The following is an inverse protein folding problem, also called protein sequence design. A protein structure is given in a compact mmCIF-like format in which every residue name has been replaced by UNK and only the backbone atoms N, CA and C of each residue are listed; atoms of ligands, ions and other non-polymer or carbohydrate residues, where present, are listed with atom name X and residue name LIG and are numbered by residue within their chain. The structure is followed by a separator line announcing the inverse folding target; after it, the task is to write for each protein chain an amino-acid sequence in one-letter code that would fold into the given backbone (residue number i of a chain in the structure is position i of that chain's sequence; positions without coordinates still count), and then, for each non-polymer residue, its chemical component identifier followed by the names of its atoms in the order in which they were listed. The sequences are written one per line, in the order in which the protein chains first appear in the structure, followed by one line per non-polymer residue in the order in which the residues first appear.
data_IF_469012276507
#
_entry.id   IF_469012276507
#
_cell.length_a   1.000
_cell.length_b   1.000
_cell.length_c   1.000
_cell.angle_alpha   90.00
_cell.angle_beta   90.00
_cell.angle_gamma   90.00
#
_symmetry.space_group_name_H-M   'P 1'
#
loop_
_entity.id
_entity.type
_entity.pdbx_description
1 polymer ?
#
# COMPACT_ATOMS: atom_id res chain seq x y z
N UNK A 1 7.13 3.21 -11.84
CA UNK A 1 7.97 1.94 -11.99
C UNK A 1 9.59 2.70 -12.35
N UNK A 2 9.66 4.07 -12.99
CA UNK A 2 10.87 4.73 -13.17
C UNK A 2 11.12 5.67 -12.15
N UNK A 3 10.25 6.10 -11.38
CA UNK A 3 10.35 7.50 -10.37
C UNK A 3 10.55 6.87 -8.71
N UNK A 4 10.10 5.48 -8.53
CA UNK A 4 10.36 4.92 -7.89
C UNK A 4 11.67 3.86 -7.49
N UNK A 5 12.12 3.59 -8.71
CA UNK A 5 14.01 3.01 -9.33
C UNK A 5 14.55 4.50 -8.50
N UNK A 6 14.26 5.30 -9.32
CA UNK A 6 15.15 6.72 -9.03
C UNK A 6 15.24 6.97 -7.72
N UNK A 7 13.88 6.74 -7.05
CA UNK A 7 14.55 7.22 -5.82
C UNK A 7 14.96 6.34 -4.58
N UNK A 8 14.60 4.97 -4.96
CA UNK A 8 15.53 4.29 -4.46
C UNK A 8 16.94 4.25 -4.73
N UNK A 9 17.34 4.36 -6.00
CA UNK A 9 18.87 4.25 -6.13
C UNK A 9 19.37 5.37 -5.29
N UNK A 10 19.11 6.37 -5.01
CA UNK A 10 19.21 7.68 -4.90
C UNK A 10 19.56 7.57 -3.14
N UNK A 11 18.63 6.42 -2.29
CA UNK A 11 18.56 6.38 -1.36
C UNK A 11 19.53 4.90 -0.66
N UNK A 12 19.61 4.28 -1.51
CA UNK A 12 20.85 3.31 -1.62
C UNK A 12 22.34 3.88 -2.10
N UNK A 13 22.58 4.78 -2.76
CA UNK A 13 23.74 5.79 -2.64
C UNK A 13 23.97 6.12 -1.59
N UNK A 14 23.63 6.89 -0.67
CA UNK A 14 23.48 7.50 0.61
C UNK A 14 23.87 6.19 1.72
N UNK A 15 23.17 5.57 1.65
CA UNK A 15 22.97 4.86 2.37
C UNK A 15 24.42 3.61 2.70
N UNK A 16 24.86 3.75 1.49
CA UNK A 16 26.31 2.44 1.10
C UNK A 16 26.95 3.27 1.27
N UNK A 17 27.14 4.42 1.29
CA UNK A 17 28.37 5.39 1.66
C UNK A 17 28.63 5.27 3.59
N UNK A 18 27.68 5.17 4.19
CA UNK A 18 27.55 4.86 5.53
C UNK A 18 27.39 3.68 5.83
N UNK A 19 27.16 2.87 5.10
CA UNK A 19 27.03 1.59 5.67
C UNK A 19 25.69 1.48 6.52
N UNK A 20 24.75 2.55 6.33
CA UNK A 20 23.27 2.99 7.25
C UNK A 20 22.08 2.13 6.81
N UNK A 21 21.63 0.96 7.53
CA UNK A 21 20.59 0.25 7.55
C UNK A 21 19.42 0.90 6.70
N UNK A 22 18.39 0.34 5.58
CA UNK A 22 17.42 0.92 5.11
C UNK A 22 15.73 -0.04 5.88
N UNK A 23 14.78 1.02 5.73
CA UNK A 23 13.55 0.35 6.19
C UNK A 23 12.97 0.70 4.81
N UNK A 24 12.90 -0.70 4.16
CA UNK A 24 11.79 -0.65 3.04
C UNK A 24 10.40 -0.88 3.26
N UNK A 25 9.83 0.38 3.61
CA UNK A 25 8.77 0.79 4.11
C UNK A 25 7.18 0.57 3.17
N UNK A 26 6.43 -0.07 2.96
CA UNK A 26 4.85 -0.35 2.42
C UNK A 26 4.45 0.66 2.62
N UNK A 27 3.86 1.47 1.26
CA UNK A 27 2.94 2.62 1.08
C UNK A 27 1.78 2.94 1.80
N UNK A 28 1.45 1.59 1.88
CA UNK A 28 0.04 1.00 2.89
C UNK A 28 0.10 1.51 4.13
N UNK A 29 1.75 1.18 5.20
CA UNK A 29 1.80 1.21 6.06
C UNK A 29 2.14 2.88 6.28
N UNK A 30 2.72 3.32 5.32
CA UNK A 30 3.23 4.38 5.80
C UNK A 30 2.05 5.53 5.99
N UNK A 31 0.91 5.19 5.16
CA UNK A 31 -0.36 6.14 4.53
C UNK A 31 -1.31 5.68 6.27
N UNK A 32 -1.10 4.52 6.80
CA UNK A 32 -2.15 4.01 8.03
C UNK A 32 -1.03 5.09 9.09
N UNK A 33 0.11 4.71 9.36
CA UNK A 33 0.79 5.60 10.17
C UNK A 33 0.93 6.84 10.34
N UNK A 34 0.22 7.35 9.17
CA UNK A 34 0.05 8.69 9.53
C UNK A 34 -1.39 9.11 10.31
N UNK A 35 -2.09 8.00 10.70
CA UNK A 35 -3.77 8.21 11.51
C UNK A 35 -3.75 7.70 12.63
N UNK A 36 -4.33 7.59 13.97
CA UNK A 36 -4.14 7.41 15.44
C UNK A 36 -5.80 6.96 15.41
N UNK A 37 -6.30 6.22 16.23
CA UNK A 37 -7.33 5.97 16.72
C UNK A 37 -7.69 4.92 17.14
N UNK A 38 -8.66 4.20 17.22
CA UNK A 38 -9.73 2.64 17.33
C UNK A 38 -10.40 2.43 15.87
N UNK A 39 -10.13 1.04 16.20
CA UNK A 39 -10.72 0.47 14.91
C UNK A 39 -9.79 0.12 13.73
N UNK A 40 -10.31 0.26 12.38
CA UNK A 40 -9.33 -0.38 11.54
C UNK A 40 -9.10 0.82 10.58
N UNK A 41 -7.78 1.10 9.84
CA UNK A 41 -7.34 1.98 8.68
C UNK A 41 -6.99 0.83 7.62
N UNK A 42 -7.48 1.01 6.42
CA UNK A 42 -7.36 0.74 5.08
C UNK A 42 -6.41 2.05 4.35
N UNK A 43 -4.99 1.54 4.24
CA UNK A 43 -4.11 2.14 3.21
C UNK A 43 -5.13 2.02 2.06
N UNK A 44 -5.12 3.22 0.91
CA UNK A 44 -5.40 2.53 -0.48
C UNK A 44 -4.78 4.03 -1.19
N UNK A 45 -4.40 2.90 -2.23
CA UNK A 45 -4.04 3.77 -3.29
C UNK A 45 -4.66 3.61 -4.71
N UNK A 46 -4.73 4.71 -5.22
CA UNK A 46 -5.66 4.45 -6.80
C UNK A 46 -5.08 3.93 -7.85
N UNK A 47 -5.11 2.23 -7.87
CA UNK A 47 -4.42 1.91 -8.91
C UNK A 47 -4.96 1.81 -10.33
N UNK A 48 -5.81 2.81 -10.70
CA UNK A 48 -6.73 2.80 -12.10
C UNK A 48 -7.72 1.96 -12.60
N UNK A 49 -8.52 2.73 -13.01
CA UNK A 49 -9.54 1.39 -13.46
C UNK A 49 -10.17 0.83 -12.55
N UNK A 50 -10.85 1.22 -11.34
CA UNK A 50 -11.64 0.83 -10.48
C UNK A 50 -10.73 -0.32 -9.73
N UNK A 51 -9.33 -0.57 -9.44
CA UNK A 51 -8.97 -1.22 -9.05
C UNK A 51 -7.77 -0.36 -7.54
N UNK A 52 -7.60 -0.76 -6.78
CA UNK A 52 -6.84 -0.10 -5.91
C UNK A 52 -5.69 -0.79 -4.95
N UNK A 53 -4.43 -0.30 -4.75
CA UNK A 53 -3.41 -0.79 -4.12
C UNK A 53 -3.95 -0.82 -2.83
N UNK A 54 -4.08 -1.48 -1.52
CA UNK A 54 -4.46 -1.85 -0.61
C UNK A 54 -3.92 -2.97 0.63
N UNK A 55 -3.84 -2.49 1.85
CA UNK A 55 -3.75 -3.18 3.25
C UNK A 55 -4.43 -2.61 4.00
N UNK A 56 -4.77 -3.78 5.07
CA UNK A 56 -5.70 -3.09 6.49
C UNK A 56 -4.82 -3.41 7.68
N UNK A 57 -5.19 -1.97 8.21
CA UNK A 57 -4.28 -2.07 10.03
C UNK A 57 -4.95 -1.90 11.07
N UNK A 58 -4.66 -2.69 12.17
CA UNK A 58 -5.19 -1.94 13.29
C UNK A 58 -4.65 -0.74 13.72
N UNK A 59 -5.92 0.07 13.69
CA UNK A 59 -5.51 2.05 14.19
C UNK A 59 -4.95 2.22 15.39
N UNK A 60 -5.32 1.03 16.39
CA UNK A 60 -4.60 1.65 17.75
C UNK A 60 -3.05 1.60 17.34
N UNK A 61 -2.61 0.11 17.56
CA UNK A 61 -1.12 -0.55 17.50
C UNK A 61 -0.35 -0.29 16.05
N UNK A 62 -1.28 -0.21 14.79
CA UNK A 62 -0.42 -0.45 13.36
C UNK A 62 -0.31 -1.69 13.10
N UNK A 63 -0.59 -2.44 14.17
CA UNK A 63 -0.56 -4.16 13.21
C UNK A 63 -0.92 -4.26 11.80
N UNK A 64 -0.36 -5.37 11.04
CA UNK A 64 -0.88 -5.37 9.85
C UNK A 64 -1.89 -6.33 10.12
N UNK A 65 -2.93 -6.41 9.38
CA UNK A 65 -4.16 -7.47 9.20
C UNK A 65 -4.15 -8.17 7.95
N UNK A 66 -3.38 -7.28 6.45
CA UNK A 66 -3.37 -7.91 5.42
C UNK A 66 -2.20 -7.74 4.79
N UNK A 67 -1.84 -8.65 3.74
CA UNK A 67 -0.82 -8.08 3.02
C UNK A 67 -1.24 -7.12 2.10
N UNK A 68 -0.17 -6.43 1.37
CA UNK A 68 -0.48 -5.72 0.70
C UNK A 68 -0.56 -6.43 -0.98
N UNK A 69 -2.08 -5.80 -1.56
CA UNK A 69 -3.08 -6.15 -2.31
C UNK A 69 -2.55 -5.45 -3.40
N UNK A 70 -3.13 -5.62 -4.72
CA UNK A 70 -3.93 -4.57 -5.88
C UNK A 70 -5.12 -5.52 -6.68
N UNK A 71 -6.44 -5.38 -6.08
CA UNK A 71 -7.59 -5.67 -6.77
C UNK A 71 -8.80 -4.59 -6.96
N UNK A 72 -9.50 -5.03 -7.86
CA UNK A 72 -10.57 -4.44 -7.85
C UNK A 72 -11.04 -3.86 -6.25
N UNK A 73 -11.65 -2.46 -6.49
CA UNK A 73 -12.16 -1.70 -5.02
C UNK A 73 -13.03 -2.89 -4.60
N UNK A 74 -14.27 -3.50 -5.48
CA UNK A 74 -15.01 -4.64 -4.65
C UNK A 74 -14.93 -5.84 -4.00
N UNK A 75 -13.41 -5.92 -4.60
CA UNK A 75 -12.85 -6.97 -3.61
C UNK A 75 -12.50 -7.22 -2.36
N UNK A 76 -12.74 -6.01 -1.56
CA UNK A 76 -12.33 -5.56 -0.12
C UNK A 76 -13.61 -5.91 0.34
N UNK A 77 -14.72 -6.15 0.02
CA UNK A 77 -16.13 -6.40 0.76
C UNK A 77 -16.33 -7.35 1.89
N UNK A 78 -15.50 -8.43 1.41
CA UNK A 78 -15.51 -9.24 2.96
C UNK A 78 -14.65 -8.94 4.19
N UNK A 79 -13.12 -8.49 4.13
CA UNK A 79 -12.71 -7.55 5.06
C UNK A 79 -13.38 -6.47 5.44
N UNK A 80 -13.95 -5.47 4.34
CA UNK A 80 -14.50 -4.21 4.85
C UNK A 80 -15.44 -4.89 5.98
N UNK A 81 -16.53 -6.33 5.79
CA UNK A 81 -17.63 -6.19 6.24
C UNK A 81 -17.24 -7.06 7.78
N UNK A 82 -15.91 -7.58 7.89
CA UNK A 82 -15.58 -8.36 9.25
C UNK A 82 -14.53 -7.59 9.97
N UNK A 83 -13.85 -6.51 9.45
CA UNK A 83 -12.69 -6.16 10.08
C UNK A 83 -13.82 -4.93 11.46
N UNK A 84 -12.74 -4.61 12.87
CA UNK A 84 -12.81 -3.93 13.76
C UNK A 84 -13.14 -2.81 13.19
N UNK A 85 -14.54 -2.08 13.75
CA UNK A 85 -15.23 -0.99 13.28
C UNK A 85 -14.89 0.48 14.63
N UNK A 86 -14.72 1.67 14.54
CA UNK A 86 -15.20 2.14 12.61
C UNK A 86 -13.79 1.77 12.19
N UNK A 87 -13.89 2.05 10.70
CA UNK A 87 -13.15 1.93 9.58
C UNK A 87 -12.74 3.28 8.78
N UNK A 88 -11.78 3.54 8.74
CA UNK A 88 -11.32 4.99 7.51
C UNK A 88 -10.36 4.07 6.89
N UNK A 89 -10.38 4.64 5.72
CA UNK A 89 -10.12 4.96 4.44
C UNK A 89 -8.75 6.10 4.34
N UNK A 90 -7.80 5.52 3.99
CA UNK A 90 -6.30 6.83 3.83
C UNK A 90 -6.02 6.54 2.03
N UNK A 91 -4.90 7.89 1.75
CA UNK A 91 -4.42 7.93 0.98
C UNK A 91 -5.22 8.13 -0.25
N UNK A 92 -4.77 8.22 -1.87
CA UNK A 92 -5.47 8.78 -2.72
C UNK A 92 -6.91 7.93 -3.53
N UNK A 93 -6.18 6.71 -2.80
CA UNK A 93 -7.48 5.68 -3.65
C UNK A 93 -8.77 5.52 -2.36
N UNK A 94 -9.02 6.40 -1.40
CA UNK A 94 -9.62 6.61 -0.12
C UNK A 94 -10.70 7.15 -0.25
N UNK A 95 -10.97 7.88 -1.29
CA UNK A 95 -12.32 8.36 -1.94
C UNK A 95 -13.02 7.17 -2.92
N UNK A 96 -12.13 6.30 -3.58
CA UNK A 96 -13.06 5.65 -4.47
C UNK A 96 -13.39 4.28 -3.61
N UNK A 97 -12.74 3.81 -2.33
CA UNK A 97 -12.77 2.52 -1.45
C UNK A 97 -14.27 3.11 -0.42
N UNK A 98 -14.23 4.88 0.24
CA UNK A 98 -15.24 4.86 0.75
C UNK A 98 -16.68 5.51 -0.05
N UNK A 99 -16.68 5.55 -1.17
CA UNK A 99 -18.04 5.82 -2.31
C UNK A 99 -18.93 4.07 -2.66
N UNK A 100 -17.75 3.26 -2.18
CA UNK A 100 -17.94 2.14 -3.00
C UNK A 100 -18.57 1.31 -1.83
N UNK A 101 -18.54 1.75 -0.03
CA UNK A 101 -18.44 1.47 1.07
C UNK A 101 -19.28 2.23 2.17
N UNK A 102 -19.76 3.06 1.77
CA UNK A 102 -19.91 4.82 2.87
C UNK A 102 -21.50 4.07 3.19
N UNK A 103 -22.47 3.43 2.82
CA UNK A 103 -23.64 2.52 3.39
C UNK A 103 -23.52 1.55 4.20
N UNK A 104 -21.99 0.53 4.15
CA UNK A 104 -21.89 -0.09 5.54
C UNK A 104 -22.08 0.71 7.12
N UNK A 105 -22.65 0.05 7.85
CA UNK A 105 -22.18 0.65 9.25
C UNK A 105 -20.91 1.06 9.64
N UNK A 106 -20.56 2.04 10.15
CA UNK A 106 -19.18 2.27 11.00
C UNK A 106 -18.14 3.04 10.04
N UNK A 107 -18.30 2.84 8.66
CA UNK A 107 -17.29 4.12 7.45
C UNK A 107 -17.08 5.24 7.71
N UNK A 108 -16.19 5.45 8.37
CA UNK A 108 -15.70 6.88 8.51
C UNK A 108 -15.54 7.78 7.12
N UNK A 109 -15.97 9.04 6.86
CA UNK A 109 -14.98 9.79 5.95
C UNK A 109 -13.85 9.97 5.95
N UNK A 110 -12.97 10.13 5.10
CA UNK A 110 -11.21 10.27 5.33
C UNK A 110 -11.51 12.09 5.02
N UNK A 111 -11.07 12.44 5.68
CA UNK A 111 -10.45 14.14 5.57
C UNK A 111 -9.41 14.43 4.44
N UNK A 112 -9.50 15.23 4.10
CA UNK A 112 -8.46 15.81 2.74
C UNK A 112 -6.99 16.06 2.88
N UNK A 113 -6.59 16.12 4.36
CA UNK A 113 -5.28 15.44 4.27
C UNK A 113 -4.45 14.19 4.70
N UNK A 114 -5.70 13.61 5.21
CA UNK A 114 -5.07 11.88 4.95
C UNK A 114 -5.32 11.10 4.26
N UNK A 115 -5.74 11.97 2.86
CA UNK A 115 -5.56 11.20 1.35
C UNK A 115 -4.35 11.47 0.32
N UNK A 116 -2.85 12.24 1.20
CA UNK A 116 -1.92 12.56 0.59
C UNK A 116 -1.11 11.59 1.73
N UNK A 117 0.02 10.77 0.86
CA UNK A 117 1.24 10.16 1.47
C UNK A 117 2.38 11.08 2.43
N UNK A 118 2.32 11.30 3.24
CA UNK A 118 3.21 12.35 4.11
C UNK A 118 4.81 11.12 4.34
N UNK A 119 5.80 12.31 4.14
CA UNK A 119 7.05 11.71 4.95
C UNK A 119 6.96 11.30 6.01
N UNK A 120 6.09 12.00 6.92
CA UNK A 120 5.76 11.54 8.51
C UNK A 120 5.69 9.97 8.80
N UNK A 121 4.46 9.63 7.91
CA UNK A 121 4.09 8.40 7.76
C UNK A 121 5.57 7.19 7.34
N UNK A 122 6.06 7.49 6.50
CA UNK A 122 7.37 6.60 5.99
C UNK A 122 8.12 6.46 7.25
N UNK A 123 8.54 7.74 7.94
CA UNK A 123 9.28 7.89 9.19
C UNK A 123 9.13 6.98 10.48
N UNK A 124 7.46 6.95 10.71
CA UNK A 124 7.34 6.76 11.83
C UNK A 124 7.36 4.71 11.79
N UNK A 125 6.60 4.65 10.17
CA UNK A 125 6.74 3.07 9.89
C UNK A 125 8.03 2.74 10.11
N UNK A 126 8.88 3.52 9.58
CA UNK A 126 10.39 3.22 9.31
C UNK A 126 11.02 2.86 10.63
N UNK A 127 10.40 4.10 11.62
CA UNK A 127 11.35 3.55 12.65
C UNK A 127 10.60 2.85 13.37
N UNK A 128 9.17 1.69 13.18
CA UNK A 128 8.86 0.56 13.85
C UNK A 128 9.63 -0.37 13.17
N UNK A 129 10.14 -0.39 12.05
CA UNK A 129 11.03 -1.32 11.22
C UNK A 129 12.08 -1.35 11.73
N UNK A 130 12.82 -0.20 12.57
CA UNK A 130 14.37 0.03 12.85
C UNK A 130 14.13 -0.31 14.12
N UNK A 131 13.17 -0.54 15.23
CA UNK A 131 12.84 -1.22 16.18
C UNK A 131 12.66 -2.86 16.33
N UNK A 132 12.18 -3.09 15.85
CA UNK A 132 12.16 -4.58 14.99
C UNK A 132 12.86 -5.11 14.55
N UNK A 133 14.15 -4.47 14.49
CA UNK A 133 15.24 -5.13 14.14
C UNK A 133 15.27 -5.58 12.33
N UNK A 134 14.41 -5.32 11.73
CA UNK A 134 14.01 -5.35 10.28
C UNK A 134 14.44 -4.59 9.06
N UNK A 135 15.06 -3.80 9.32
CA UNK A 135 16.30 -3.09 8.18
C UNK A 135 16.78 -4.04 7.58
N UNK A 136 17.22 -3.55 6.41
CA UNK A 136 18.10 -4.76 5.47
C UNK A 136 19.40 -3.78 5.15
N UNK A 137 20.37 -4.66 4.51
CA UNK A 137 21.39 -3.41 3.71
C UNK A 137 20.66 -2.49 3.12
N UNK A 138 21.82 -1.61 2.46
CA UNK A 138 21.43 -1.37 1.01
C UNK A 138 21.41 -1.92 -0.40
N UNK A 139 22.12 -2.92 0.00
CA UNK A 139 21.97 -4.04 -0.95
C UNK A 139 20.79 -4.56 -1.41
N UNK A 140 20.42 -4.97 -0.22
CA UNK A 140 19.21 -5.77 -0.31
C UNK A 140 18.08 -5.50 -0.73
N UNK A 141 17.65 -3.67 0.15
CA UNK A 141 16.89 -2.82 -0.55
C UNK A 141 16.10 -3.11 -1.64
N UNK A 142 15.00 -3.87 -2.07
CA UNK A 142 14.33 -3.82 -3.32
C UNK A 142 13.06 -3.34 -3.66
N UNK A 143 12.80 -2.68 -4.73
CA UNK A 143 11.59 -2.31 -4.94
C UNK A 143 10.40 -3.91 -4.96
N UNK A 144 8.73 -3.27 -4.12
CA UNK A 144 8.37 -4.52 -3.84
C UNK A 144 6.88 -4.02 -4.87
N UNK A 145 7.08 -4.74 -5.94
CA UNK A 145 5.98 -4.49 -7.21
C UNK A 145 4.65 -5.60 -7.56
N UNK A 146 3.60 -5.01 -6.76
CA UNK A 146 2.30 -5.76 -6.62
C UNK A 146 1.44 -5.94 -7.89
N UNK A 147 1.86 -5.67 -8.41
CA UNK A 147 1.42 -5.51 -10.39
C UNK A 147 2.56 -5.48 -11.36
N UNK A 148 2.16 -6.43 -12.27
CA UNK A 148 3.03 -6.50 -13.28
C UNK A 148 3.57 -5.50 -14.06
N UNK A 149 4.41 -4.76 -14.81
CA UNK A 149 4.51 -3.78 -15.52
C UNK A 149 3.53 -3.80 -17.05
N UNK A 150 2.69 -2.93 -17.52
CA UNK A 150 2.16 -2.69 -18.57
C UNK A 150 2.30 -3.15 -19.44
N UNK A 151 3.96 -3.55 -20.20
CA UNK A 151 4.95 -4.29 -21.03
C UNK A 151 3.84 -5.74 -20.67
N UNK A 152 4.46 -6.38 -19.21
CA UNK A 152 4.32 -7.79 -18.42
C UNK A 152 2.87 -7.72 -18.97
N UNK A 153 2.05 -7.10 -18.76
CA UNK A 153 0.33 -7.54 -18.86
C UNK A 153 0.36 -8.10 -19.99
N UNK A 154 0.71 -7.06 -21.12
CA UNK A 154 0.39 -6.92 -22.76
C UNK A 154 0.61 -8.08 -23.35
N UNK A 155 1.85 -8.64 -22.58
CA UNK A 155 2.26 -9.82 -23.44
C UNK A 155 1.78 -10.96 -22.61
N UNK A 156 1.69 -10.95 -21.47
CA UNK A 156 0.76 -11.79 -20.82
C UNK A 156 -0.60 -12.14 -21.56
N UNK A 157 -1.23 -11.03 -22.13
CA UNK A 157 -2.27 -10.99 -22.88
C UNK A 157 -2.38 -11.53 -23.96
N UNK A 158 -1.05 -11.47 -24.89
CA UNK A 158 -0.77 -11.79 -26.50
C UNK A 158 -0.70 -13.19 -26.09
N UNK A 159 0.19 -13.61 -25.41
CA UNK A 159 0.50 -15.16 -25.10
C UNK A 159 -1.23 -16.27 -24.51
N UNK A 160 -2.08 -15.11 -23.82
CA UNK A 160 -3.04 -15.90 -23.20
C UNK A 160 -3.96 -16.27 -24.68
N UNK A 161 -4.29 -14.87 -25.40
CA UNK A 161 -4.68 -14.87 -27.13
C UNK A 161 -4.71 -15.85 -27.89
N UNK A 162 -3.48 -16.06 -27.75
CA UNK A 162 -2.58 -16.98 -29.24
C UNK A 162 -2.87 -18.61 -28.49
N UNK A 163 -3.14 -18.87 -27.03
CA UNK A 163 -3.42 -19.97 -27.02
C UNK A 163 -4.80 -20.78 -27.12
N UNK A 164 -5.37 -19.42 -26.81
CA UNK A 164 -7.10 -19.64 -27.20
C UNK A 164 -7.30 -19.46 -28.70
N UNK A 165 -6.29 -19.49 -29.65
CA UNK A 165 -6.34 -19.41 -31.09
C UNK A 165 -6.19 -20.70 -31.74
N UNK A 166 -5.01 -21.59 -30.40
CA UNK A 166 -4.54 -22.72 -31.17
C UNK A 166 -5.26 -24.29 -30.79
N UNK A 167 -6.74 -23.51 -29.97
CA UNK A 167 -7.45 -24.96 -29.38
C UNK A 167 -8.69 -25.09 -29.93
#
# INVERSE_FOLDING_TARGET
FTGLRIGLAAVKGLAFAANTPCAGVSTMAALAYGVCGEGTVIGAQDARRGQVYWAGFDLATHARLTPDAAEPVTALEAFVKECKKPLIFVGDGAALCYNTYKDQPGILPCPQPLRVLRGAGVALAGKAMWDAGTCVSPAELLPDYHRLSQAERERAEREAAQQSATN
#
